data_IF_966489618880
#
_entry.id   IF_966489618880
#
_cell.length_a   1.000
_cell.length_b   1.000
_cell.length_c   1.000
_cell.angle_alpha   90.00
_cell.angle_beta   90.00
_cell.angle_gamma   90.00
#
_symmetry.space_group_name_H-M   'P 1'
#
loop_
_entity.id
_entity.type
_entity.pdbx_description
1 polymer ?
#
# COMPACT_ATOMS: atom_id res chain seq x y z
N UNK A 1 12.03 2.23 16.21
CA UNK A 1 12.08 1.56 17.73
C UNK A 1 13.02 1.10 17.90
N UNK A 2 13.68 1.30 19.42
CA UNK A 2 14.54 0.10 20.13
C UNK A 2 13.65 -1.39 19.91
N UNK A 3 14.85 -2.06 19.51
CA UNK A 3 14.34 -3.35 19.00
C UNK A 3 13.67 -3.91 20.26
N UNK A 4 13.68 -3.92 21.36
CA UNK A 4 12.62 -4.60 22.55
C UNK A 4 11.21 -3.95 22.35
N UNK A 5 11.30 -3.14 22.24
CA UNK A 5 9.93 -2.59 22.33
C UNK A 5 8.88 -2.73 20.76
N UNK A 6 9.76 -3.50 19.82
CA UNK A 6 9.37 -3.60 18.19
C UNK A 6 8.97 -5.03 18.77
N UNK A 7 9.31 -6.36 19.60
CA UNK A 7 8.98 -7.63 19.98
C UNK A 7 7.64 -7.08 21.18
N UNK A 8 8.20 -6.40 22.08
CA UNK A 8 6.35 -6.55 22.90
C UNK A 8 5.55 -6.02 22.23
N UNK A 9 5.47 -5.06 21.20
CA UNK A 9 4.51 -4.88 20.14
C UNK A 9 3.90 -6.14 19.74
N UNK A 10 4.73 -6.58 19.42
CA UNK A 10 4.53 -7.52 18.06
C UNK A 10 3.96 -8.92 19.18
N UNK A 11 4.89 -9.33 20.54
CA UNK A 11 4.03 -10.28 21.67
C UNK A 11 2.62 -10.37 21.75
N UNK A 12 2.08 -8.44 22.44
CA UNK A 12 0.70 -7.97 22.33
C UNK A 12 -0.08 -8.29 21.27
N UNK A 13 0.34 -8.16 19.57
CA UNK A 13 -0.74 -8.31 18.72
C UNK A 13 -0.70 -9.76 18.50
N UNK A 14 0.00 -10.84 18.98
CA UNK A 14 -0.24 -11.87 18.80
C UNK A 14 -1.18 -12.47 20.53
N UNK A 15 -0.96 -12.07 21.46
CA UNK A 15 -1.87 -12.20 22.41
C UNK A 15 -2.98 -11.49 21.97
N UNK A 16 -3.77 -10.30 21.45
CA UNK A 16 -4.88 -10.17 21.25
C UNK A 16 -5.52 -11.37 19.89
N UNK A 17 -4.60 -11.53 19.10
CA UNK A 17 -4.96 -12.51 18.16
C UNK A 17 -5.65 -13.68 19.32
N UNK A 18 -4.88 -14.63 19.84
CA UNK A 18 -4.99 -15.67 20.85
C UNK A 18 -6.47 -15.31 21.42
N UNK A 19 -6.18 -14.49 22.17
CA UNK A 19 -7.64 -13.84 22.61
C UNK A 19 -9.02 -13.95 22.21
N UNK A 20 -8.73 -12.96 20.77
CA UNK A 20 -9.95 -13.54 20.44
C UNK A 20 -9.87 -15.03 19.87
N UNK A 21 -9.10 -15.46 19.33
CA UNK A 21 -9.51 -17.20 19.19
C UNK A 21 -10.20 -18.04 19.94
N UNK A 22 -9.73 -17.73 20.89
CA UNK A 22 -10.14 -18.52 22.23
C UNK A 22 -11.66 -18.30 23.30
N UNK A 23 -11.42 -16.61 22.60
CA UNK A 23 -12.80 -16.30 22.84
C UNK A 23 -14.01 -16.85 21.75
N UNK A 24 -14.24 -16.51 20.30
CA UNK A 24 -14.54 -17.14 19.63
C UNK A 24 -14.79 -18.77 19.54
N UNK A 25 -13.98 -19.23 20.25
CA UNK A 25 -13.96 -20.88 20.40
C UNK A 25 -15.09 -21.14 21.98
N UNK A 26 -14.78 -19.86 22.59
CA UNK A 26 -15.82 -19.95 24.14
C UNK A 26 -17.31 -19.85 23.61
N UNK A 27 -17.32 -18.83 22.66
CA UNK A 27 -18.59 -18.31 22.53
C UNK A 27 -19.36 -19.43 21.41
N UNK A 28 -18.62 -19.91 20.35
CA UNK A 28 -19.06 -21.23 19.79
C UNK A 28 -20.13 -21.81 20.54
N UNK A 29 -19.20 -22.42 21.51
CA UNK A 29 -19.08 -23.84 22.42
C UNK A 29 -20.66 -23.71 23.38
N UNK A 30 -20.53 -22.14 24.03
CA UNK A 30 -21.31 -21.79 25.54
C UNK A 30 -22.35 -20.96 24.95
N UNK A 31 -22.20 -19.85 24.15
CA UNK A 31 -22.98 -18.69 23.87
C UNK A 31 -23.30 -19.17 22.70
N UNK A 32 -23.35 -19.60 22.05
CA UNK A 32 -24.76 -19.80 20.81
C UNK A 32 -24.17 -18.91 19.23
N UNK A 33 -22.69 -18.97 19.49
CA UNK A 33 -22.38 -18.01 18.50
C UNK A 33 -22.41 -16.33 18.65
N UNK A 34 -22.81 -16.04 19.68
CA UNK A 34 -23.30 -14.30 19.70
C UNK A 34 -21.61 -13.45 19.56
N UNK A 35 -21.84 -12.57 18.57
CA UNK A 35 -21.27 -11.87 18.89
C UNK A 35 -20.05 -12.15 17.74
N UNK A 36 -20.28 -13.34 17.35
CA UNK A 36 -18.69 -14.55 16.15
C UNK A 36 -19.84 -14.27 14.91
N UNK A 37 -21.21 -14.76 15.19
CA UNK A 37 -22.54 -14.61 13.87
C UNK A 37 -22.51 -13.25 13.93
N UNK A 38 -23.32 -12.27 12.53
CA UNK A 38 -23.97 -11.66 12.36
C UNK A 38 -25.47 -11.83 12.77
N UNK A 39 -25.57 -10.77 13.79
CA UNK A 39 -27.08 -10.69 15.12
C UNK A 39 -27.76 -9.39 14.59
N UNK A 40 -28.70 -8.92 15.20
CA UNK A 40 -29.71 -8.23 14.50
C UNK A 40 -29.25 -7.56 15.99
N UNK A 41 -28.88 -6.23 16.49
CA UNK A 41 -28.22 -5.39 17.44
C UNK A 41 -29.68 -4.93 18.19
N UNK A 42 -30.94 -4.48 17.17
CA UNK A 42 -31.78 -3.87 17.53
C UNK A 42 -32.49 -5.05 18.89
N UNK A 43 -32.75 -6.36 18.72
CA UNK A 43 -32.81 -7.27 19.46
C UNK A 43 -31.85 -7.57 20.70
N UNK A 44 -30.76 -7.18 21.03
CA UNK A 44 -29.36 -7.19 21.79
C UNK A 44 -29.83 -6.96 22.97
N UNK A 45 -29.56 -8.39 23.87
CA UNK A 45 -29.46 -8.08 25.15
C UNK A 45 -28.28 -8.83 25.72
N UNK A 46 -27.75 -8.09 26.49
CA UNK A 46 -25.92 -8.54 27.40
C UNK A 46 -26.89 -9.38 28.48
N UNK A 47 -25.55 -10.37 28.28
CA UNK A 47 -25.05 -11.67 28.74
C UNK A 47 -24.01 -11.52 29.12
N UNK A 48 -23.46 -12.07 30.55
CA UNK A 48 -21.92 -12.57 31.45
C UNK A 48 -21.61 -13.11 30.23
N UNK A 49 -22.02 -14.39 29.33
CA UNK A 49 -21.47 -15.51 28.52
C UNK A 49 -20.91 -14.20 27.17
N UNK A 50 -21.12 -13.33 27.33
CA UNK A 50 -20.45 -12.34 25.99
C UNK A 50 -19.45 -11.68 26.00
N UNK A 51 -19.06 -11.60 28.05
CA UNK A 51 -17.92 -10.65 28.34
C UNK A 51 -16.55 -11.22 27.62
N UNK A 52 -16.11 -12.13 27.80
CA UNK A 52 -14.67 -12.78 26.72
C UNK A 52 -14.84 -12.41 25.86
N UNK A 53 -15.63 -11.89 24.76
CA UNK A 53 -15.58 -11.93 23.31
C UNK A 53 -15.68 -10.29 23.33
N UNK A 54 -16.61 -9.10 24.68
CA UNK A 54 -16.61 -8.38 24.68
C UNK A 54 -15.21 -7.35 24.73
N UNK A 55 -13.99 -8.26 25.34
CA UNK A 55 -12.92 -7.97 26.01
C UNK A 55 -11.71 -8.17 25.12
N UNK A 56 -12.01 -9.42 23.96
CA UNK A 56 -11.13 -9.62 23.40
C UNK A 56 -11.57 -8.61 22.05
N UNK A 57 -12.02 -8.21 21.61
CA UNK A 57 -12.56 -7.15 20.82
C UNK A 57 -11.65 -5.91 21.48
N UNK A 58 -12.31 -5.62 22.43
CA UNK A 58 -11.75 -4.08 23.27
C UNK A 58 -10.45 -4.19 22.92
N UNK A 59 -9.56 -5.18 23.54
CA UNK A 59 -8.16 -5.59 23.53
C UNK A 59 -7.99 -5.63 22.09
N UNK A 60 -8.31 -5.84 21.43
CA UNK A 60 -7.76 -5.64 19.84
C UNK A 60 -8.19 -4.17 19.29
N UNK A 61 -9.32 -3.55 19.27
CA UNK A 61 -8.83 -2.49 18.98
C UNK A 61 -8.17 -1.38 19.51
N UNK A 62 -7.99 -1.45 20.98
CA UNK A 62 -6.88 -0.75 21.95
C UNK A 62 -5.78 -1.00 20.88
N UNK A 63 -5.32 -1.90 20.65
CA UNK A 63 -4.00 -2.33 20.55
C UNK A 63 -3.74 -1.66 18.49
N UNK A 64 -5.27 -1.85 17.94
CA UNK A 64 -5.18 -1.42 16.60
C UNK A 64 -4.66 -0.10 16.47
N UNK A 65 -5.18 1.14 17.54
CA UNK A 65 -5.38 2.36 18.42
C UNK A 65 -4.25 2.85 18.35
N UNK A 66 -3.51 2.01 19.65
CA UNK A 66 -1.75 1.89 19.50
C UNK A 66 -0.89 1.70 18.31
N UNK A 67 -1.42 1.08 17.49
CA UNK A 67 -0.11 0.89 16.06
C UNK A 67 -0.48 2.23 15.21
N UNK A 68 -2.01 2.91 15.62
CA UNK A 68 -2.16 4.03 14.55
C UNK A 68 -1.36 5.50 15.14
N UNK A 69 -1.19 5.41 16.48
CA UNK A 69 -0.88 6.57 17.01
C UNK A 69 1.19 6.37 17.17
N UNK A 70 1.03 5.20 17.22
CA UNK A 70 2.89 5.10 17.27
C UNK A 70 3.27 5.51 15.63
N UNK A 71 2.55 4.78 14.26
CA UNK A 71 2.72 5.01 13.12
C UNK A 71 2.90 6.70 12.83
N UNK A 72 1.96 7.41 13.37
CA UNK A 72 1.64 8.77 13.15
C UNK A 72 3.17 9.79 13.87
N UNK A 73 3.28 9.32 15.18
CA UNK A 73 4.34 9.65 15.64
C UNK A 73 5.50 9.36 14.68
N UNK A 74 5.82 7.97 14.58
CA UNK A 74 6.90 8.00 13.78
C UNK A 74 7.16 8.62 12.27
N UNK A 75 6.51 8.77 11.75
CA UNK A 75 5.99 9.44 11.00
C UNK A 75 6.37 11.06 11.34
N UNK A 76 6.06 11.62 12.26
CA UNK A 76 6.53 13.35 12.52
C UNK A 76 8.05 13.02 12.54
N UNK A 77 8.70 12.21 13.52
CA UNK A 77 9.77 11.48 14.01
C UNK A 77 10.58 11.23 12.50
N UNK A 78 10.35 11.20 11.74
CA UNK A 78 10.84 10.66 10.33
C UNK A 78 10.92 11.77 9.72
N UNK A 79 9.87 12.54 9.52
CA UNK A 79 9.92 14.45 8.64
C UNK A 79 11.21 15.07 9.89
N UNK A 80 11.22 14.85 11.50
CA UNK A 80 12.01 16.11 11.88
C UNK A 80 13.43 15.47 11.42
N UNK A 81 13.43 14.31 11.47
CA UNK A 81 15.16 13.79 11.27
C UNK A 81 15.79 14.19 9.62
N UNK A 82 14.35 14.18 8.72
CA UNK A 82 14.73 14.74 7.57
C UNK A 82 15.32 16.41 7.26
N UNK A 83 14.20 16.70 7.90
CA UNK A 83 14.52 18.19 8.08
C UNK A 83 16.09 18.40 8.97
N UNK A 84 16.49 17.86 9.85
CA UNK A 84 17.67 18.15 10.70
C UNK A 84 19.06 17.78 9.82
N UNK A 85 18.84 16.85 8.86
CA UNK A 85 19.99 15.92 8.21
C UNK A 85 20.25 16.70 6.78
N UNK A 86 19.14 16.86 6.15
CA UNK A 86 18.48 16.90 4.91
C UNK A 86 19.26 15.76 4.04
N UNK A 87 18.70 14.64 4.42
CA UNK A 87 19.17 13.29 3.93
C UNK A 87 17.73 12.80 3.24
N UNK A 88 17.79 11.79 2.42
CA UNK A 88 16.29 11.37 2.07
C UNK A 88 16.40 10.18 2.97
N UNK A 89 14.90 9.70 3.06
CA UNK A 89 14.46 8.19 4.06
C UNK A 89 15.66 6.81 3.83
N UNK A 90 15.64 6.52 4.96
CA UNK A 90 16.51 5.06 4.72
C UNK A 90 15.11 4.35 4.68
N UNK A 91 15.33 3.86 3.10
CA UNK A 91 14.41 2.84 2.77
C UNK A 91 15.20 1.42 2.62
N UNK A 92 14.64 0.63 3.12
CA UNK A 92 15.63 -1.15 2.48
C UNK A 92 14.92 -0.95 0.84
N UNK A 93 15.72 -1.30 -0.08
CA UNK A 93 15.46 -1.51 -1.45
C UNK A 93 14.86 -2.90 -1.98
N UNK A 94 14.87 -3.60 -0.81
CA UNK A 94 13.78 -5.19 -0.66
C UNK A 94 12.06 -4.50 -0.64
N UNK A 95 11.49 -3.47 -0.04
CA UNK A 95 10.40 -3.14 -0.70
C UNK A 95 9.84 -3.10 -1.88
N UNK A 96 11.02 -3.14 -2.79
CA UNK A 96 10.64 -2.65 -4.18
C UNK A 96 9.75 -4.35 -4.17
N UNK A 97 10.49 -5.28 -3.90
CA UNK A 97 9.22 -6.42 -3.98
C UNK A 97 8.29 -6.65 -3.71
N UNK A 98 7.71 -5.58 -2.97
CA UNK A 98 6.30 -5.76 -2.95
C UNK A 98 5.56 -5.27 -4.47
N UNK A 99 6.12 -5.18 -5.01
CA UNK A 99 5.69 -4.72 -6.80
C UNK A 99 5.16 -5.87 -7.67
N UNK A 100 5.91 -7.00 -6.74
CA UNK A 100 5.54 -8.83 -7.44
C UNK A 100 4.10 -8.72 -6.98
N UNK A 101 3.39 -8.55 -5.78
CA UNK A 101 1.77 -8.58 -5.72
C UNK A 101 1.15 -8.04 -7.02
N UNK A 102 1.80 -6.89 -7.89
CA UNK A 102 1.31 -6.79 -9.12
C UNK A 102 0.49 -7.85 -10.21
N UNK A 103 1.28 -8.95 -9.45
CA UNK A 103 1.02 -9.80 -10.44
C UNK A 103 -0.10 -10.44 -10.47
N UNK A 104 -0.81 -10.48 -9.11
CA UNK A 104 -2.62 -10.57 -8.57
C UNK A 104 -3.27 -9.98 -9.40
N UNK A 105 -3.00 -9.32 -10.33
CA UNK A 105 -3.88 -8.02 -11.21
C UNK A 105 -4.40 -8.96 -12.35
N UNK A 106 -3.58 -10.22 -12.64
CA UNK A 106 -3.75 -11.41 -13.86
C UNK A 106 -4.83 -12.57 -13.34
N UNK A 107 -5.23 -12.51 -11.99
CA UNK A 107 -5.97 -12.96 -11.24
C UNK A 107 -7.47 -12.42 -11.43
N UNK A 108 -7.85 -11.44 -11.93
CA UNK A 108 -8.82 -10.53 -12.51
C UNK A 108 -9.44 -11.14 -13.91
N UNK A 109 -8.60 -11.65 -14.61
CA UNK A 109 -9.19 -12.66 -15.68
C UNK A 109 -9.93 -13.99 -15.45
N UNK A 110 -9.21 -14.31 -14.09
CA UNK A 110 -10.18 -15.72 -14.00
C UNK A 110 -11.38 -15.57 -12.78
N UNK A 111 -11.02 -14.75 -11.74
CA UNK A 111 -12.45 -13.93 -11.30
C UNK A 111 -13.73 -13.38 -12.12
N UNK A 112 -13.13 -12.78 -12.90
CA UNK A 112 -14.02 -11.82 -13.85
C UNK A 112 -15.09 -13.27 -14.36
N UNK A 113 -14.07 -14.20 -14.90
CA UNK A 113 -15.21 -15.22 -15.47
C UNK A 113 -15.61 -15.69 -14.79
N UNK A 114 -15.90 -15.97 -13.24
CA UNK A 114 -16.30 -16.67 -12.22
C UNK A 114 -17.85 -16.01 -12.20
N UNK A 115 -17.35 -15.00 -10.93
CA UNK A 115 -18.17 -13.56 -10.70
C UNK A 115 -18.69 -12.04 -11.47
N UNK A 116 -17.93 -11.95 -12.09
CA UNK A 116 -17.90 -10.73 -13.32
C UNK A 116 -16.97 -9.55 -12.16
N UNK A 117 -16.69 -10.01 -11.04
CA UNK A 117 -15.36 -8.84 -10.29
C UNK A 117 -14.14 -8.50 -11.21
N UNK A 118 -14.15 -7.18 -10.87
CA UNK A 118 -13.23 -6.19 -11.69
C UNK A 118 -12.06 -6.00 -10.94
N UNK A 119 -12.52 -6.06 -9.70
CA UNK A 119 -11.27 -5.77 -8.39
C UNK A 119 -10.25 -6.05 -8.34
N UNK A 120 -9.63 -7.49 -8.88
CA UNK A 120 -8.89 -7.71 -8.81
C UNK A 120 -7.48 -6.98 -10.03
N UNK A 121 -7.75 -6.38 -10.83
CA UNK A 121 -7.44 -5.76 -12.13
C UNK A 121 -6.61 -4.61 -11.67
N UNK A 122 -7.03 -4.14 -10.27
CA UNK A 122 -6.64 -2.84 -9.50
C UNK A 122 -5.11 -3.31 -9.04
N UNK A 123 -4.45 -4.47 -8.69
CA UNK A 123 -3.42 -4.93 -8.08
C UNK A 123 -2.38 -4.68 -8.74
N UNK A 124 -2.57 -4.42 -10.56
CA UNK A 124 -1.32 -3.85 -11.17
C UNK A 124 -0.93 -2.72 -10.81
N UNK A 125 -1.54 -1.87 -10.18
CA UNK A 125 -1.11 -0.55 -8.84
C UNK A 125 0.02 -0.90 -8.14
N UNK A 126 0.33 -2.50 -8.11
CA UNK A 126 1.13 -2.12 -7.22
C UNK A 126 2.62 -2.53 -8.03
N UNK A 127 2.78 -2.57 -9.06
CA UNK A 127 3.80 -2.27 -10.39
C UNK A 127 4.70 -1.54 -9.87
N UNK A 128 4.04 -0.12 -9.51
CA UNK A 128 4.37 1.24 -9.22
C UNK A 128 5.59 0.98 -7.96
N UNK A 129 5.45 -0.18 -7.12
CA UNK A 129 6.11 -0.15 -6.00
C UNK A 129 7.40 -0.83 -6.12
N UNK A 130 7.48 -1.58 -7.61
CA UNK A 130 9.09 -0.91 -7.57
C UNK A 130 10.21 -0.10 -7.92
N UNK A 131 9.26 1.30 -8.07
CA UNK A 131 10.13 2.42 -7.31
C UNK A 131 10.71 2.73 -6.12
N UNK A 132 10.23 1.78 -4.96
CA UNK A 132 11.23 1.80 -3.59
C UNK A 132 11.98 0.99 -3.69
N UNK A 133 12.51 0.26 -4.69
CA UNK A 133 13.75 -0.43 -4.95
C UNK A 133 14.89 0.71 -5.54
N UNK A 134 14.47 1.81 -5.86
CA UNK A 134 15.13 2.74 -6.79
C UNK A 134 15.28 3.76 -5.80
N UNK A 135 14.24 4.14 -4.94
CA UNK A 135 14.19 5.03 -3.25
C UNK A 135 14.90 4.56 -2.34
N UNK A 136 15.00 3.22 -2.22
CA UNK A 136 15.95 2.28 -1.60
C UNK A 136 17.63 2.46 -1.62
N UNK A 137 17.96 2.32 -3.16
CA UNK A 137 19.68 2.40 -3.46
C UNK A 137 19.96 4.16 -3.25
N UNK A 138 19.29 5.14 -3.39
CA UNK A 138 19.60 6.87 -3.03
C UNK A 138 19.11 6.73 -1.86
N UNK A 139 18.90 5.68 -0.44
CA UNK A 139 18.45 5.95 1.15
C UNK A 139 19.86 6.78 1.19
N UNK A 140 19.52 7.50 2.54
CA UNK A 140 20.37 7.92 2.90
C UNK A 140 21.27 9.05 2.13
N UNK A 141 20.94 9.25 0.69
CA UNK A 141 22.11 10.19 -0.01
C UNK A 141 21.82 12.17 0.79
N UNK A 142 22.68 13.03 0.43
CA UNK A 142 22.09 14.58 0.94
C UNK A 142 21.17 14.83 0.02
N UNK A 143 20.40 15.58 0.63
CA UNK A 143 19.57 16.25 -0.26
C UNK A 143 19.88 17.92 -1.11
N UNK A 144 20.97 17.69 -1.74
CA UNK A 144 21.65 19.53 -2.06
C UNK A 144 20.75 20.13 -3.44
N UNK A 145 21.00 20.82 -3.73
CA UNK A 145 20.15 21.55 -4.72
C UNK A 145 20.01 21.01 -6.23
N UNK A 146 21.06 20.31 -6.43
CA UNK A 146 20.72 19.41 -7.60
C UNK A 146 19.90 17.97 -7.24
N UNK A 147 20.18 17.75 -6.23
CA UNK A 147 19.37 16.57 -6.10
C UNK A 147 17.71 16.80 -6.09
N UNK A 148 17.19 18.43 -5.26
CA UNK A 148 15.75 18.44 -5.27
C UNK A 148 15.59 19.05 -6.99
N UNK A 149 16.08 19.66 -7.76
CA UNK A 149 16.15 19.66 -8.92
C UNK A 149 15.67 18.32 -9.99
N UNK A 150 16.72 17.23 -9.55
CA UNK A 150 16.72 16.44 -10.24
C UNK A 150 15.28 15.50 -9.81
N UNK A 151 15.15 15.55 -8.33
CA UNK A 151 13.79 14.96 -8.09
C UNK A 151 12.50 15.87 -8.79
N UNK A 152 12.80 17.14 -8.73
CA UNK A 152 11.17 18.07 -9.80
C UNK A 152 11.14 17.26 -10.76
N UNK A 153 12.54 17.02 -11.85
CA UNK A 153 12.66 16.78 -13.41
C UNK A 153 12.22 15.50 -13.19
N UNK A 154 12.67 14.50 -13.21
CA UNK A 154 12.16 13.38 -12.75
C UNK A 154 10.14 12.82 -12.64
N UNK A 155 10.18 14.31 -11.86
CA UNK A 155 8.66 13.93 -11.58
C UNK A 155 7.57 14.53 -12.55
N UNK A 156 8.38 15.63 -12.85
CA UNK A 156 7.82 16.31 -13.91
C UNK A 156 7.84 15.49 -15.42
N UNK A 157 8.43 14.29 -15.60
CA UNK A 157 8.55 13.65 -16.78
C UNK A 157 7.78 12.53 -16.22
N UNK A 158 8.11 11.93 -15.19
CA UNK A 158 6.88 10.76 -15.10
C UNK A 158 5.44 11.24 -15.51
N UNK A 159 4.93 12.18 -14.70
CA UNK A 159 3.94 12.60 -14.45
C UNK A 159 3.42 13.18 -16.09
N UNK A 160 4.53 13.95 -17.21
CA UNK A 160 3.78 13.70 -18.08
C UNK A 160 3.91 12.48 -18.72
N UNK A 161 4.56 11.51 -18.87
CA UNK A 161 4.06 10.19 -19.50
C UNK A 161 2.92 9.38 -18.56
N UNK A 162 2.74 9.41 -17.66
CA UNK A 162 1.74 9.34 -17.14
C UNK A 162 0.47 10.21 -17.83
N UNK A 163 0.51 11.17 -17.15
CA UNK A 163 -0.97 11.82 -17.88
C UNK A 163 -0.47 11.57 -18.99
N UNK A 164 -0.35 11.69 -20.31
CA UNK A 164 -0.15 11.12 -21.86
C UNK A 164 -0.98 10.09 -22.13
N UNK A 165 -0.10 8.98 -21.12
CA UNK A 165 -0.95 7.72 -21.29
C UNK A 165 -2.28 7.32 -21.28
N UNK A 166 -2.93 8.21 -20.16
CA UNK A 166 -3.92 8.26 -19.41
C UNK A 166 -5.04 9.28 -20.33
N UNK A 167 -4.51 9.81 -20.80
CA UNK A 167 -5.08 11.08 -22.14
C UNK A 167 -5.76 10.04 -23.06
N UNK A 168 -4.34 9.16 -23.52
CA UNK A 168 -4.25 8.48 -25.05
C UNK A 168 -5.49 7.54 -24.65
N UNK A 169 -5.55 6.78 -23.34
CA UNK A 169 -6.39 5.88 -23.08
C UNK A 169 -7.89 6.39 -23.05
N UNK A 170 -8.05 7.99 -22.25
CA UNK A 170 -9.30 7.87 -22.20
C UNK A 170 -10.05 8.65 -24.25
N UNK A 171 -8.81 9.27 -24.50
CA UNK A 171 -9.51 9.05 -26.43
C UNK A 171 -9.60 7.90 -26.61
N UNK A 172 -9.39 6.71 -26.27
CA UNK A 172 -9.66 5.32 -27.24
C UNK A 172 -10.86 4.83 -26.71
N UNK A 173 -10.82 4.72 -25.13
CA UNK A 173 -11.77 4.20 -24.49
C UNK A 173 -13.71 4.94 -24.39
N UNK A 174 -13.18 6.15 -24.64
CA UNK A 174 -14.55 6.82 -24.75
C UNK A 174 -14.93 6.26 -25.90
N UNK A 175 -14.53 5.84 -27.04
CA UNK A 175 -15.20 5.58 -27.87
C UNK A 175 -16.55 4.81 -27.99
N UNK A 176 -16.17 3.97 -26.81
CA UNK A 176 -17.35 2.96 -26.06
C UNK A 176 -17.88 1.74 -26.79
N UNK A 177 -16.59 1.66 -27.65
CA UNK A 177 -17.17 0.37 -28.64
C UNK A 177 -16.11 -0.55 -28.59
N UNK A 178 -15.21 -0.55 -27.60
CA UNK A 178 -14.02 -1.62 -27.03
C UNK A 178 -14.46 -3.01 -27.09
N UNK A 179 -14.78 -3.90 -28.35
CA UNK A 179 -15.53 -5.09 -28.52
C UNK A 179 -16.50 -5.40 -29.12
N UNK A 180 -17.56 -4.02 -28.67
CA UNK A 180 -19.03 -3.50 -28.73
C UNK A 180 -19.31 -3.80 -27.45
N UNK A 181 -18.95 -4.30 -25.88
CA UNK A 181 -19.38 -4.73 -24.55
C UNK A 181 -18.41 -3.16 -23.78
N UNK A 182 -19.74 -2.62 -23.12
CA UNK A 182 -19.52 -1.91 -22.25
C UNK A 182 -18.37 -2.38 -20.94
N UNK A 183 -18.71 -3.71 -20.91
CA UNK A 183 -17.67 -4.39 -19.54
C UNK A 183 -16.37 -4.66 -19.83
N UNK A 184 -16.04 -4.78 -21.43
CA UNK A 184 -14.95 -4.94 -21.75
C UNK A 184 -13.91 -3.65 -21.71
N UNK A 185 -14.85 -2.62 -21.70
CA UNK A 185 -14.38 -1.44 -22.18
C UNK A 185 -13.84 -0.93 -20.28
N UNK A 186 -14.59 -1.30 -19.32
CA UNK A 186 -14.45 -1.34 -17.63
C UNK A 186 -13.06 -1.61 -17.55
N UNK A 187 -12.91 -2.76 -18.04
CA UNK A 187 -11.74 -3.95 -17.57
C UNK A 187 -10.53 -3.09 -18.16
N UNK A 188 -10.54 -2.78 -19.60
CA UNK A 188 -9.67 -2.19 -20.13
C UNK A 188 -9.19 -1.00 -19.65
N UNK A 189 -10.09 -0.06 -19.00
CA UNK A 189 -9.88 1.15 -18.42
C UNK A 189 -9.24 1.16 -16.75
N UNK A 190 -9.75 0.12 -16.06
CA UNK A 190 -9.24 0.50 -15.05
C UNK A 190 -7.78 -0.74 -15.20
N UNK A 191 -7.39 -1.56 -16.25
CA UNK A 191 -5.96 -2.24 -16.31
C UNK A 191 -5.01 -0.97 -16.45
N UNK A 192 -6.00 -0.03 -17.52
CA UNK A 192 -5.29 1.04 -18.04
C UNK A 192 -4.38 2.29 -17.37
N UNK A 193 -5.97 2.17 -16.24
CA UNK A 193 -5.45 3.46 -15.00
C UNK A 193 -4.62 2.76 -14.52
N UNK A 194 -4.58 1.70 -13.59
CA UNK A 194 -4.11 0.97 -12.58
C UNK A 194 -2.30 1.43 -13.35
N UNK A 195 -1.87 0.35 -14.24
CA UNK A 195 -0.97 0.56 -14.82
C UNK A 195 0.12 1.31 -15.83
N UNK A 196 -1.04 2.72 -15.57
CA UNK A 196 -0.37 4.34 -15.85
C UNK A 196 -0.12 4.83 -14.65
N UNK A 197 -0.67 4.72 -13.46
CA UNK A 197 -0.23 4.89 -12.05
C UNK A 197 0.80 4.43 -11.81
N UNK A 198 0.82 2.82 -11.72
CA UNK A 198 2.02 2.13 -11.56
C UNK A 198 3.29 2.50 -12.31
N UNK A 199 2.92 2.75 -13.24
CA UNK A 199 4.12 3.11 -13.97
C UNK A 199 4.82 4.74 -13.83
N UNK A 200 3.66 5.70 -13.14
CA UNK A 200 3.96 6.99 -12.91
C UNK A 200 4.72 6.86 -11.35
N UNK A 201 4.62 6.06 -10.90
CA UNK A 201 4.95 5.77 -9.35
C UNK A 201 6.63 5.12 -9.56
N UNK A 202 6.56 4.25 -10.49
CA UNK A 202 7.98 3.63 -10.85
C UNK A 202 8.72 4.54 -11.14
N UNK A 203 8.54 5.57 -12.26
CA UNK A 203 9.20 6.09 -12.90
C UNK A 203 10.01 7.47 -12.80
N UNK A 204 8.73 8.21 -11.77
CA UNK A 204 9.64 9.01 -11.07
C UNK A 204 10.75 8.54 -10.14
N UNK A 205 10.66 7.61 -9.70
CA UNK A 205 12.26 6.57 -8.50
C UNK A 205 13.09 6.69 -9.95
N UNK A 206 12.58 6.32 -10.59
CA UNK A 206 13.76 5.17 -11.81
C UNK A 206 14.43 6.59 -12.45
N UNK A 207 13.53 7.37 -12.49
CA UNK A 207 14.40 8.63 -13.20
C UNK A 207 14.95 9.59 -12.52
N UNK A 208 14.81 9.73 -10.92
CA UNK A 208 15.32 10.09 -10.23
C UNK A 208 17.21 9.31 -9.76
N UNK A 209 16.68 8.60 -9.88
CA UNK A 209 18.01 7.47 -9.51
C UNK A 209 18.79 7.39 -10.47
N UNK A 210 19.03 7.18 -11.68
CA UNK A 210 19.41 7.82 -13.24
C UNK A 210 19.88 8.79 -13.41
N UNK A 211 19.19 10.08 -13.00
CA UNK A 211 19.33 11.48 -12.89
C UNK A 211 20.85 11.80 -12.27
N UNK A 212 20.77 11.13 -10.84
CA UNK A 212 21.54 11.12 -10.08
C UNK A 212 22.99 10.67 -10.28
N UNK A 213 22.71 9.56 -10.87
CA UNK A 213 23.29 8.54 -11.05
C UNK A 213 24.60 9.04 -12.37
N UNK A 214 23.64 9.31 -13.56
CA UNK A 214 24.31 9.47 -14.83
C UNK A 214 25.43 11.10 -15.16
N UNK A 215 24.72 11.93 -14.05
CA UNK A 215 25.95 13.44 -13.86
C UNK A 215 26.75 12.83 -13.23
N UNK A 216 27.16 11.75 -12.26
CA UNK A 216 28.46 11.69 -12.13
C UNK A 216 29.43 11.16 -12.68
N UNK A 217 28.72 10.33 -13.90
CA UNK A 217 29.66 9.67 -15.06
C UNK A 217 30.32 11.12 -16.02
N UNK A 218 29.20 11.71 -16.29
CA UNK A 218 29.84 13.25 -17.22
C UNK A 218 31.36 14.04 -16.49
N UNK A 219 31.12 14.00 -14.85
CA UNK A 219 31.87 14.90 -14.36
C UNK A 219 33.29 14.05 -13.68
N UNK A 220 33.15 12.85 -14.35
CA UNK A 220 34.35 11.99 -14.08
C UNK A 220 35.38 11.56 -15.18
N UNK A 221 34.73 12.44 -16.77
CA UNK A 221 35.48 12.13 -17.89
C UNK A 221 35.99 13.76 -18.10
N UNK A 222 35.80 15.02 -17.06
CA UNK A 222 36.74 16.13 -17.52
C UNK A 222 37.89 15.93 -16.85
#
# INVERSE_FOLDING_TARGET
MKKNKAKILIGCGIFCVLCILVSSWYAVKFNDSRLVVPMDFNSYTFQIKDLPMIISVSLICIYVFTLFITLIVSIGRNRQQIERTNTTRKLNPKLGFLGLLGFWGFAGFWTYSIDGSVFPFAFFLFFGFFGFYYEGKMSGTFMDERFRENAILAQLKASKVTFSIILIALIVLCQGKLLGNFEYTLIATIIVLSLALALGIFLSEYLLYRYDHDDHADESEE
#
